data_IF_063912858130
#
_entry.id   IF_063912858130
#
_cell.length_a   1.000
_cell.length_b   1.000
_cell.length_c   1.000
_cell.angle_alpha   90.00
_cell.angle_beta   90.00
_cell.angle_gamma   90.00
#
_symmetry.space_group_name_H-M   'P 1'
#
loop_
_entity.id
_entity.type
_entity.pdbx_description
1 polymer ?
#
# COMPACT_ATOMS: atom_id res chain seq x y z
N UNK A 1 14.32 -14.21 4.94
CA UNK A 1 13.26 -13.12 3.91
C UNK A 1 12.01 -13.81 3.29
N UNK A 2 12.34 -15.13 2.76
CA UNK A 2 11.64 -16.07 1.95
C UNK A 2 9.98 -16.51 3.20
N UNK A 3 10.27 -16.96 3.91
CA UNK A 3 9.60 -17.48 5.29
C UNK A 3 9.22 -16.07 5.76
N UNK A 4 9.17 -14.83 5.99
CA UNK A 4 8.65 -13.61 6.30
C UNK A 4 7.62 -13.57 4.94
N UNK A 5 8.25 -12.93 3.75
CA UNK A 5 7.39 -13.48 2.81
C UNK A 5 5.93 -14.05 2.77
N UNK A 6 6.12 -15.57 2.82
CA UNK A 6 5.09 -16.20 3.43
C UNK A 6 4.46 -16.49 4.41
N UNK A 7 4.64 -16.28 5.81
CA UNK A 7 4.42 -15.84 6.44
C UNK A 7 3.14 -14.19 6.77
N UNK A 8 3.81 -13.32 5.91
CA UNK A 8 2.80 -12.03 6.00
C UNK A 8 1.66 -12.58 4.87
N UNK A 9 1.76 -13.78 3.77
CA UNK A 9 1.17 -13.46 2.84
C UNK A 9 -0.30 -14.15 3.44
N UNK A 10 0.45 -15.18 4.17
CA UNK A 10 -0.92 -16.20 4.75
C UNK A 10 -1.71 -15.55 6.00
N UNK A 11 -0.68 -14.75 6.29
CA UNK A 11 -1.55 -14.01 7.10
C UNK A 11 -3.05 -13.54 6.58
N UNK A 12 -2.23 -12.75 5.60
CA UNK A 12 -3.27 -11.47 4.90
C UNK A 12 -4.60 -12.56 4.51
N UNK A 13 -4.29 -13.93 3.96
CA UNK A 13 -5.27 -14.86 3.48
C UNK A 13 -6.26 -15.31 4.56
N UNK A 14 -5.88 -15.94 5.71
CA UNK A 14 -6.05 -15.97 6.49
C UNK A 14 -7.52 -14.81 7.01
N UNK A 15 -7.12 -13.50 7.14
CA UNK A 15 -7.78 -12.69 7.38
C UNK A 15 -8.90 -11.81 6.60
N UNK A 16 -8.79 -11.94 5.35
CA UNK A 16 -9.61 -11.92 4.03
C UNK A 16 -10.74 -12.92 3.80
N UNK A 17 -10.16 -14.50 4.80
CA UNK A 17 -11.46 -15.45 4.62
C UNK A 17 -12.46 -15.36 5.52
N UNK A 18 -12.19 -14.26 6.33
CA UNK A 18 -13.60 -13.84 7.51
C UNK A 18 -14.42 -13.08 6.46
N UNK A 19 -14.25 -12.69 5.52
CA UNK A 19 -14.93 -11.54 4.49
C UNK A 19 -15.22 -11.90 3.04
N UNK A 20 -14.08 -12.30 3.01
CA UNK A 20 -14.06 -13.10 0.96
C UNK A 20 -14.65 -14.40 1.33
N UNK A 21 -15.15 -15.24 0.11
CA UNK A 21 -14.95 -16.37 -0.69
C UNK A 21 -13.47 -16.65 -0.27
N UNK A 22 -13.14 -17.79 -0.16
CA UNK A 22 -11.79 -18.74 0.06
C UNK A 22 -10.98 -18.56 -1.38
N UNK A 23 -11.33 -18.55 -2.45
CA UNK A 23 -11.22 -18.36 -3.82
C UNK A 23 -10.58 -16.84 -3.97
N UNK A 24 -11.51 -15.95 -3.84
CA UNK A 24 -11.30 -14.66 -3.51
C UNK A 24 -10.24 -13.82 -2.55
N UNK A 25 -10.15 -14.30 -1.87
CA UNK A 25 -9.34 -13.78 -0.22
C UNK A 25 -7.81 -14.81 -0.85
N UNK A 26 -7.94 -16.03 -1.35
CA UNK A 26 -6.50 -16.42 -1.87
C UNK A 26 -6.13 -15.88 -2.99
N UNK A 27 -6.55 -15.52 -3.91
CA UNK A 27 -5.86 -14.76 -5.63
C UNK A 27 -5.62 -13.05 -4.95
N UNK A 28 -6.57 -12.74 -4.14
CA UNK A 28 -6.20 -11.83 -3.68
C UNK A 28 -4.89 -11.48 -2.79
N UNK A 29 -4.81 -12.71 -1.79
CA UNK A 29 -3.78 -12.17 -1.21
C UNK A 29 -2.28 -12.73 -1.79
N UNK A 30 -2.13 -13.39 -3.17
CA UNK A 30 -1.48 -13.77 -4.02
C UNK A 30 -0.94 -12.48 -4.62
N UNK A 31 -2.04 -11.81 -5.28
CA UNK A 31 -1.97 -10.51 -6.20
C UNK A 31 -1.17 -9.08 -5.47
N UNK A 32 -1.82 -9.40 -3.90
CA UNK A 32 -1.29 -8.01 -2.94
C UNK A 32 0.32 -8.39 -2.88
N UNK A 33 0.30 -9.69 -2.44
CA UNK A 33 2.02 -9.98 -2.10
C UNK A 33 2.64 -9.93 -3.71
N UNK A 34 2.52 -10.66 -4.75
CA UNK A 34 3.10 -10.05 -5.80
C UNK A 34 3.38 -8.86 -6.04
N UNK A 35 2.66 -7.86 -5.91
CA UNK A 35 2.48 -6.63 -6.66
C UNK A 35 1.38 -6.63 -7.63
N UNK A 36 0.49 -7.34 -8.17
CA UNK A 36 0.09 -8.06 -9.82
C UNK A 36 -1.06 -7.31 -9.88
N UNK A 37 -1.72 -6.81 -8.98
CA UNK A 37 -3.38 -6.14 -8.56
C UNK A 37 -4.74 -6.68 -9.69
N UNK A 38 -4.18 -8.08 -10.23
CA UNK A 38 -5.40 -8.60 -10.31
C UNK A 38 -6.78 -9.12 -9.76
N UNK A 39 -7.64 -8.56 -10.33
CA UNK A 39 -9.00 -8.94 -9.49
C UNK A 39 -9.94 -9.63 -10.39
N UNK A 40 -10.69 -10.93 -9.51
CA UNK A 40 -11.01 -11.52 -10.13
C UNK A 40 -12.84 -10.85 -10.06
N UNK A 41 -12.79 -9.81 -9.99
CA UNK A 41 -14.32 -9.05 -10.29
C UNK A 41 -13.75 -8.09 -10.95
N UNK A 42 -15.29 -7.98 -12.08
CA UNK A 42 -14.79 -6.59 -13.10
C UNK A 42 -14.83 -5.72 -12.29
N UNK A 43 -15.51 -5.49 -11.42
CA UNK A 43 -15.45 -4.19 -10.10
C UNK A 43 -14.94 -4.33 -9.71
N UNK A 44 -13.42 -4.76 -9.68
CA UNK A 44 -12.30 -4.87 -8.60
C UNK A 44 -12.44 -5.13 -7.78
N UNK A 45 -12.16 -4.11 -6.34
CA UNK A 45 -12.11 -4.43 -5.12
C UNK A 45 -13.12 -3.61 -4.78
N UNK A 46 -14.02 -2.99 -5.13
CA UNK A 46 -14.74 -2.28 -4.30
C UNK A 46 -16.42 -3.14 -4.17
N UNK A 47 -16.19 -3.84 -4.65
CA UNK A 47 -17.78 -5.25 -3.93
C UNK A 47 -17.34 -5.96 -2.67
N UNK A 48 -16.14 -6.12 -2.05
CA UNK A 48 -15.64 -6.17 -0.76
C UNK A 48 -16.28 -5.16 0.03
N UNK A 49 -16.00 -5.34 1.36
CA UNK A 49 -16.56 -4.76 2.95
C UNK A 49 -15.38 -3.81 3.29
N UNK A 50 -15.82 -2.42 3.33
CA UNK A 50 -14.17 -1.77 4.70
C UNK A 50 -13.48 -2.35 4.86
N UNK A 51 -13.69 -3.60 5.74
CA UNK A 51 -12.75 -4.33 6.22
C UNK A 51 -11.98 -4.93 5.88
N UNK A 52 -12.23 -5.61 4.69
CA UNK A 52 -11.73 -6.63 3.55
C UNK A 52 -10.32 -5.13 2.51
N UNK A 53 -10.65 -4.16 2.59
CA UNK A 53 -10.50 -3.28 1.90
C UNK A 53 -9.34 -2.53 2.35
N UNK A 54 -9.49 -2.21 3.62
CA UNK A 54 -8.34 -1.75 5.00
C UNK A 54 -7.67 -2.72 5.08
N UNK A 55 -7.49 -4.49 5.42
CA UNK A 55 -6.69 -5.38 5.30
C UNK A 55 -6.07 -4.92 4.03
N UNK A 56 -6.56 -4.70 2.93
CA UNK A 56 -5.51 -5.16 1.99
C UNK A 56 -4.69 -3.72 1.89
N UNK A 57 -4.87 -2.62 1.81
CA UNK A 57 -4.51 -1.50 2.45
C UNK A 57 -3.30 -1.78 3.13
N UNK A 58 -3.55 -2.08 4.21
CA UNK A 58 -2.20 -1.89 5.04
C UNK A 58 -1.39 -3.56 4.68
N UNK A 59 -1.46 -4.57 3.90
CA UNK A 59 -0.55 -5.62 3.40
C UNK A 59 0.18 -4.62 1.88
N UNK A 60 -0.78 -3.91 1.37
CA UNK A 60 -0.23 -3.39 0.40
C UNK A 60 1.35 -2.45 0.77
N UNK A 61 0.98 -1.49 2.07
CA UNK A 61 1.84 -0.94 2.70
C UNK A 61 3.41 -1.70 3.21
N UNK A 62 2.53 -3.14 3.95
CA UNK A 62 3.77 -4.42 4.71
C UNK A 62 4.49 -4.78 3.35
N UNK A 63 3.92 -5.47 2.51
CA UNK A 63 5.06 -5.57 1.26
C UNK A 63 5.90 -4.73 0.55
N UNK A 64 5.11 -3.49 1.02
CA UNK A 64 5.56 -2.13 0.25
C UNK A 64 7.40 -1.95 1.16
N UNK A 65 7.17 -2.46 2.33
CA UNK A 65 8.53 -2.39 3.61
C UNK A 65 9.78 -2.89 3.06
N UNK A 66 11.11 -2.95 3.63
CA UNK A 66 12.07 -3.73 3.23
C UNK A 66 11.69 -4.80 4.06
N UNK A 67 11.91 -6.29 2.98
CA UNK A 67 12.02 -6.90 3.93
C UNK A 67 13.31 -7.56 5.03
N UNK A 68 14.31 -6.95 5.11
CA UNK A 68 15.04 -6.82 6.18
C UNK A 68 14.91 -5.79 7.63
N UNK A 69 14.31 -5.26 7.65
CA UNK A 69 13.30 -4.50 8.84
C UNK A 69 13.02 -6.10 9.30
N UNK A 70 12.07 -6.37 8.69
CA UNK A 70 11.15 -7.53 9.51
C UNK A 70 12.17 -8.22 10.33
N UNK A 71 13.13 -8.90 9.10
CA UNK A 71 14.00 -9.91 10.14
C UNK A 71 14.84 -9.11 11.42
N UNK A 72 15.08 -7.92 11.18
CA UNK A 72 15.62 -6.99 12.31
C UNK A 72 14.34 -7.62 13.36
N UNK A 73 13.50 -7.10 13.36
CA UNK A 73 12.47 -6.69 13.98
C UNK A 73 12.30 -8.56 14.61
N UNK A 74 12.41 -9.61 14.09
CA UNK A 74 12.45 -10.76 14.53
C UNK A 74 13.44 -11.52 15.51
N UNK A 75 15.10 -11.04 15.06
CA UNK A 75 15.97 -11.37 15.93
C UNK A 75 16.10 -10.36 17.12
N UNK A 76 15.16 -9.68 17.19
CA UNK A 76 15.09 -8.45 18.70
C UNK A 76 15.83 -7.57 18.39
N UNK A 77 16.34 -7.33 17.10
CA UNK A 77 16.93 -5.70 16.98
C UNK A 77 16.07 -4.60 16.42
N UNK A 78 14.68 -4.28 17.55
CA UNK A 78 13.49 -3.63 16.76
C UNK A 78 14.14 -2.10 16.53
N UNK A 79 15.22 -1.59 17.47
CA UNK A 79 15.33 -0.22 17.88
C UNK A 79 16.55 0.07 16.41
N UNK A 80 17.05 -0.98 15.70
CA UNK A 80 17.76 -1.05 14.63
C UNK A 80 16.95 -0.62 13.50
N UNK A 81 15.86 -1.36 13.13
CA UNK A 81 14.43 -1.38 12.19
C UNK A 81 14.05 -0.03 12.16
N UNK A 82 13.43 0.37 13.59
CA UNK A 82 12.89 1.69 13.84
C UNK A 82 14.28 3.38 12.97
N UNK A 83 15.13 2.54 12.99
CA UNK A 83 16.28 3.82 12.77
C UNK A 83 16.33 4.10 11.14
N UNK A 84 15.73 2.97 10.65
CA UNK A 84 15.77 3.19 9.24
C UNK A 84 14.85 4.33 8.55
N UNK A 85 15.76 5.20 7.91
CA UNK A 85 15.74 6.34 7.28
C UNK A 85 14.34 6.31 5.93
N UNK A 86 14.78 5.43 4.95
CA UNK A 86 13.62 4.84 4.35
C UNK A 86 12.23 4.42 4.59
N UNK A 87 12.42 3.81 5.87
CA UNK A 87 11.11 3.51 6.64
C UNK A 87 10.56 4.59 6.79
N UNK A 88 10.92 5.29 7.38
CA UNK A 88 9.82 6.77 8.04
C UNK A 88 9.91 7.69 6.90
N UNK A 89 10.76 7.82 5.93
CA UNK A 89 9.95 8.54 4.56
C UNK A 89 9.16 8.23 3.65
N UNK A 90 9.09 6.64 3.39
CA UNK A 90 8.24 5.88 2.71
C UNK A 90 6.54 6.05 4.19
N UNK A 91 6.49 5.69 4.86
CA UNK A 91 5.40 6.26 5.94
C UNK A 91 5.03 7.88 5.95
N UNK A 92 5.59 8.33 5.47
CA UNK A 92 5.75 10.05 5.70
C UNK A 92 4.90 10.25 4.42
N UNK A 93 5.57 9.93 3.28
CA UNK A 93 4.93 10.12 1.96
C UNK A 93 3.59 9.67 1.80
N UNK A 94 3.42 8.43 2.33
CA UNK A 94 2.37 7.50 1.97
C UNK A 94 1.24 8.40 3.22
N UNK A 95 1.31 8.59 4.38
CA UNK A 95 0.31 9.73 4.76
C UNK A 95 0.08 10.70 4.66
N UNK A 96 0.97 11.42 4.26
CA UNK A 96 1.01 13.12 3.39
C UNK A 96 0.11 12.82 2.32
N UNK A 97 0.38 12.11 1.47
CA UNK A 97 -0.19 12.20 -0.01
C UNK A 97 -1.81 11.47 0.57
N UNK A 98 -1.66 10.59 1.44
CA UNK A 98 -3.18 9.54 2.07
C UNK A 98 -4.19 10.92 2.81
N UNK A 99 -3.63 11.70 3.73
CA UNK A 99 -4.41 12.77 4.04
C UNK A 99 -4.64 14.32 2.52
N UNK A 100 -3.81 14.52 2.08
CA UNK A 100 -3.77 15.59 1.51
C UNK A 100 -5.27 15.25 0.30
N UNK A 101 -4.74 13.87 -0.47
CA UNK A 101 -5.70 13.32 -1.06
C UNK A 101 -7.00 13.44 -0.51
N UNK A 102 -7.33 12.41 0.97
CA UNK A 102 -8.61 12.31 1.77
C UNK A 102 -9.22 13.75 1.58
N UNK A 103 -8.28 15.41 2.12
CA UNK A 103 -8.71 16.23 2.31
C UNK A 103 -9.46 16.84 1.14
N UNK A 104 -8.93 16.18 -0.11
CA UNK A 104 -9.47 16.93 -1.47
C UNK A 104 -10.98 16.46 -1.82
N UNK A 105 -10.97 14.97 -1.23
CA UNK A 105 -12.11 14.25 -2.46
C UNK A 105 -13.07 14.49 -0.95
N UNK A 106 -12.58 15.08 0.30
CA UNK A 106 -14.00 15.18 0.81
C UNK A 106 -15.39 15.35 0.75
N UNK A 107 -15.31 16.38 -0.05
CA UNK A 107 -17.02 16.35 -0.48
C UNK A 107 -17.71 15.86 -1.24
N UNK A 108 -17.07 14.87 -1.64
CA UNK A 108 -17.36 13.88 -2.75
C UNK A 108 -18.21 12.61 -1.53
N UNK A 109 -17.84 12.42 -0.64
CA UNK A 109 -17.87 11.30 0.26
C UNK A 109 -18.97 11.79 1.87
N UNK A 110 -19.54 10.93 2.17
CA UNK A 110 -20.26 11.25 3.38
C UNK A 110 -19.54 11.85 4.85
N UNK A 111 -18.46 10.59 4.75
CA UNK A 111 -17.72 10.99 6.30
C UNK A 111 -16.00 10.84 5.99
N UNK A 112 -15.29 11.82 6.66
CA UNK A 112 -14.08 11.66 6.91
C UNK A 112 -13.23 10.55 6.54
N UNK A 113 -13.71 9.72 7.51
CA UNK A 113 -12.81 8.63 7.40
C UNK A 113 -13.20 7.26 6.15
N UNK A 114 -14.02 7.48 5.80
CA UNK A 114 -14.63 7.25 4.37
C UNK A 114 -13.40 7.64 2.90
N UNK A 115 -13.44 9.21 3.41
CA UNK A 115 -12.27 9.04 2.47
C UNK A 115 -11.31 9.12 2.69
N UNK A 116 -10.90 9.44 3.75
CA UNK A 116 -9.44 8.82 4.37
C UNK A 116 -9.09 7.08 3.56
N UNK A 117 -10.08 6.31 3.64
CA UNK A 117 -9.96 5.12 3.71
C UNK A 117 -9.58 4.74 1.82
N UNK A 118 -10.51 5.64 1.37
CA UNK A 118 -10.35 5.31 -0.27
C UNK A 118 -9.18 6.06 -0.92
N UNK A 119 -8.65 7.47 -0.13
CA UNK A 119 -7.61 8.04 -0.42
C UNK A 119 -6.10 6.92 0.12
N UNK A 120 -6.43 5.84 1.37
CA UNK A 120 -4.93 5.58 1.56
C UNK A 120 -5.13 4.26 0.58
N UNK A 121 -6.36 3.64 0.52
CA UNK A 121 -6.24 2.58 -0.16
C UNK A 121 -5.48 2.85 -1.89
N UNK A 122 -5.81 3.76 -2.39
CA UNK A 122 -5.42 4.31 -3.78
C UNK A 122 -4.05 4.68 -3.56
N UNK A 123 -3.60 5.63 -2.68
CA UNK A 123 -1.98 5.94 -2.44
C UNK A 123 -1.31 4.93 -2.07
N UNK A 124 -1.80 3.88 -1.56
CA UNK A 124 -1.16 2.48 -1.11
C UNK A 124 -0.83 1.39 -2.13
N UNK A 125 -2.25 1.67 -3.33
CA UNK A 125 -2.07 0.55 -4.69
C UNK A 125 -0.91 1.22 -5.45
N UNK A 126 -0.91 3.26 -5.39
CA UNK A 126 0.40 3.30 -6.79
C UNK A 126 1.65 2.78 -5.96
N UNK A 127 1.88 3.98 -5.05
CA UNK A 127 3.39 3.22 -3.94
C UNK A 127 3.91 1.90 -4.08
N UNK A 128 2.52 0.76 -3.87
CA UNK A 128 2.83 -0.20 -3.78
C UNK A 128 3.17 -1.29 -5.31
N UNK A 129 2.80 0.26 -6.13
CA UNK A 129 2.54 -1.25 -7.66
C UNK A 129 1.87 -1.70 -7.85
N UNK A 130 0.85 -2.13 -7.09
CA UNK A 130 -0.15 -3.25 -7.03
C UNK A 130 -1.27 -2.76 -8.09
N UNK A 131 -1.82 -1.73 -8.02
CA UNK A 131 -2.59 -1.10 -9.20
C UNK A 131 -4.37 -1.94 -9.00
N UNK A 132 -4.13 -2.04 -7.65
CA UNK A 132 -5.81 -2.44 -7.05
C UNK A 132 -6.50 -1.27 -7.21
N UNK A 133 -8.08 -1.06 -7.48
CA UNK A 133 -9.05 0.30 -7.55
C UNK A 133 -10.12 -0.08 -6.61
N UNK A 134 -10.84 0.62 -5.78
CA UNK A 134 -11.70 0.55 -5.17
C UNK A 134 -12.91 1.65 -5.77
N UNK A 135 -12.40 2.60 -6.10
CA UNK A 135 -13.03 3.51 -7.01
C UNK A 135 -12.53 4.12 -8.24
N UNK A 136 -13.44 5.10 -9.04
CA UNK A 136 -12.47 5.95 -10.34
C UNK A 136 -11.90 7.08 -9.86
N UNK A 137 -10.60 7.29 -9.82
CA UNK A 137 -10.05 7.92 -9.41
C UNK A 137 -10.24 9.15 -10.24
N UNK A 138 -10.51 8.87 -11.92
CA UNK A 138 -10.25 9.74 -12.94
C UNK A 138 -11.38 11.08 -12.52
N UNK A 139 -12.75 10.39 -11.54
CA UNK A 139 -13.51 11.00 -11.37
C UNK A 139 -13.28 12.45 -10.14
N UNK A 140 -11.98 12.12 -9.57
CA UNK A 140 -11.42 12.55 -8.60
C UNK A 140 -10.58 14.18 -9.36
N UNK A 141 -10.56 15.47 -7.95
CA UNK A 141 -10.50 16.68 -8.44
C UNK A 141 -9.07 16.47 -9.11
N UNK A 142 -8.24 17.46 -10.05
CA UNK A 142 -7.36 17.88 -10.55
C UNK A 142 -5.87 17.20 -9.64
N UNK A 143 -6.00 18.26 -8.44
CA UNK A 143 -4.77 17.75 -7.66
C UNK A 143 -4.89 16.65 -7.09
N UNK A 144 -5.60 15.60 -6.70
CA UNK A 144 -5.63 14.36 -6.31
C UNK A 144 -5.14 13.63 -7.52
N UNK A 145 -5.49 13.76 -8.62
CA UNK A 145 -4.68 12.99 -9.74
C UNK A 145 -3.22 13.13 -10.29
N UNK A 146 -3.08 14.37 -9.92
CA UNK A 146 -1.28 14.90 -9.95
C UNK A 146 -0.69 14.18 -8.63
N UNK A 147 -1.49 14.23 -7.44
CA UNK A 147 -0.38 13.57 -6.37
C UNK A 147 0.00 12.39 -6.47
N UNK A 148 -1.58 11.57 -7.35
CA UNK A 148 -1.46 10.24 -7.58
C UNK A 148 -0.60 9.75 -8.91
N UNK A 149 -0.13 10.59 -9.84
CA UNK A 149 0.94 10.72 -11.09
C UNK A 149 2.31 10.69 -10.48
N UNK A 150 2.42 11.67 -9.55
CA UNK A 150 3.95 11.48 -8.80
C UNK A 150 4.19 10.37 -7.59
N UNK A 151 2.97 9.65 -7.37
CA UNK A 151 3.27 8.49 -6.20
C UNK A 151 3.33 7.40 -6.89
N UNK A 152 3.15 7.78 -8.65
CA UNK A 152 3.57 6.73 -9.48
C UNK A 152 4.91 6.29 -9.68
N UNK A 153 5.66 7.40 -9.51
CA UNK A 153 7.04 7.33 -9.79
C UNK A 153 7.83 6.96 -8.36
N UNK A 154 7.14 7.55 -7.42
CA UNK A 154 7.74 7.11 -6.06
C UNK A 154 7.33 5.75 -5.39
N UNK A 155 7.95 4.84 -5.94
CA UNK A 155 8.17 3.53 -5.52
C UNK A 155 8.25 3.13 -4.27
N UNK A 156 7.97 1.75 -3.99
CA UNK A 156 8.42 1.06 -2.55
C UNK A 156 9.99 1.24 -1.91
N UNK A 157 10.10 1.03 -0.60
CA UNK A 157 11.46 0.47 -0.42
C UNK A 157 12.24 -0.43 -1.25
N UNK A 158 13.28 -0.24 -0.68
CA UNK A 158 14.70 -1.29 -1.13
C UNK A 158 14.31 -2.64 -0.95
N UNK A 159 14.55 -3.94 -1.48
CA UNK A 159 14.34 -5.00 -0.70
C UNK A 159 12.76 -5.78 -0.52
N UNK A 160 11.94 -4.76 -1.07
CA UNK A 160 10.54 -4.98 -1.13
C UNK A 160 9.69 -5.74 -2.20
N UNK A 161 8.53 -6.19 -2.26
CA UNK A 161 7.84 -6.71 -3.56
C UNK A 161 7.26 -5.87 -4.40
N UNK A 162 7.21 -4.25 -3.68
CA UNK A 162 6.93 -3.38 -4.82
C UNK A 162 8.40 -3.03 -6.11
N UNK A 163 7.19 -2.38 -7.49
CA UNK A 163 8.24 -1.52 -8.15
C UNK A 163 8.67 0.04 -8.34
N UNK A 164 9.02 0.38 -9.27
CA UNK A 164 8.91 2.36 -9.25
C UNK A 164 10.31 2.42 -9.02
N UNK A 165 10.62 3.54 -8.83
CA UNK A 165 11.98 4.15 -8.30
C UNK A 165 12.37 4.17 -7.04
N UNK A 166 13.04 3.17 -5.65
CA UNK A 166 12.66 3.00 -4.84
C UNK A 166 13.36 4.01 -4.22
N UNK A 167 12.36 4.12 -3.20
CA UNK A 167 12.76 5.43 -1.80
C UNK A 167 14.12 5.60 -1.41
N UNK A 168 15.01 5.20 -1.48
CA UNK A 168 16.05 5.11 -0.69
C UNK A 168 17.50 5.48 -2.03
N UNK A 169 16.90 5.49 -3.59
CA UNK A 169 17.98 6.41 -4.89
C UNK A 169 16.83 7.83 -4.48
N UNK A 170 15.95 8.25 -3.79
CA UNK A 170 15.69 9.29 -3.87
C UNK A 170 16.11 10.28 -2.91
N UNK A 171 16.33 9.01 -2.01
CA UNK A 171 17.05 9.37 -0.73
C UNK A 171 18.09 10.11 -0.61
N UNK A 172 19.09 9.26 -2.04
CA UNK A 172 20.71 9.85 -2.26
C UNK A 172 20.39 10.87 -3.17
N UNK A 173 19.48 11.21 -3.90
CA UNK A 173 19.22 11.96 -4.79
C UNK A 173 19.69 13.52 -4.42
N UNK A 174 18.36 13.43 -3.08
CA UNK A 174 18.45 14.64 -2.15
C UNK A 174 19.79 14.92 -1.29
N UNK A 175 20.17 14.16 -1.29
CA UNK A 175 21.36 14.05 -0.21
C UNK A 175 22.75 14.25 -1.05
N UNK A 176 22.93 14.38 -2.09
CA UNK A 176 23.86 14.60 -2.86
C UNK A 176 23.72 15.82 -3.56
N UNK A 177 22.20 16.53 -3.72
CA UNK A 177 22.30 17.75 -4.34
C UNK A 177 22.51 19.08 -3.35
#
# INVERSE_FOLDING_TARGET
LYLIYIGLTVLMFVLLVFDMPVFDALTTAFATAGTGGFSIRNAGMSVYSPYAQTVITVFMVLFSVNFTLYYLVLIGKLRQALRSEELWTFLGIFAAASLAIAGNILPGFRSFGEAVRHAAFTAASMMSTSGFAISDFNLWPWFSKMVLLLLMFVGACAGSTGGGIKIVRILIGTKLA
#
